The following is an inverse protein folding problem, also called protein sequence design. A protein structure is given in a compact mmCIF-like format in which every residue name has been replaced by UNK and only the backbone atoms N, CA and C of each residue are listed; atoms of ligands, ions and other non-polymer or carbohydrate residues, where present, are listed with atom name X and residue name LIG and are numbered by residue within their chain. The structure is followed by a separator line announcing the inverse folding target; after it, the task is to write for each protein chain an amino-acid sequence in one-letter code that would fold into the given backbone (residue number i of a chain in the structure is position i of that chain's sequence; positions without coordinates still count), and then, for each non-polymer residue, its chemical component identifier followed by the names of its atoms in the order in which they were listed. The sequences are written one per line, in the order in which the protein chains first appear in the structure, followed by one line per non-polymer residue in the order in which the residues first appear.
data_IF_113946164957
#
_entry.id   IF_113946164957
#
_cell.length_a   1.000
_cell.length_b   1.000
_cell.length_c   1.000
_cell.angle_alpha   90.00
_cell.angle_beta   90.00
_cell.angle_gamma   90.00
#
_symmetry.space_group_name_H-M   'P 1'
#
loop_
_entity.id
_entity.type
_entity.pdbx_description
1 polymer ?
#
# COMPACT_ATOMS: atom_id res chain seq x y z
N UNK A 1 5.35 -22.33 14.73
CA UNK A 1 4.84 -21.19 15.03
C UNK A 1 4.36 -20.59 13.82
N UNK A 2 3.37 -20.27 13.32
CA UNK A 2 3.01 -18.97 12.46
C UNK A 2 3.39 -17.77 13.08
N UNK A 3 4.51 -17.00 12.39
CA UNK A 3 4.38 -15.51 12.90
C UNK A 3 3.31 -15.10 12.47
N UNK A 4 2.62 -14.09 13.39
CA UNK A 4 1.29 -13.25 12.89
C UNK A 4 2.02 -12.46 11.69
N UNK A 5 1.34 -12.16 10.88
CA UNK A 5 1.54 -10.84 10.26
C UNK A 5 1.35 -9.70 10.99
N UNK A 6 2.45 -8.75 10.43
CA UNK A 6 2.33 -7.25 11.56
C UNK A 6 0.91 -7.14 11.91
N UNK A 7 0.77 -6.70 13.12
CA UNK A 7 -0.70 -6.32 13.52
C UNK A 7 -1.23 -4.96 12.59
N UNK A 8 -0.21 -4.39 11.98
CA UNK A 8 -0.76 -2.86 10.89
C UNK A 8 -1.53 -3.53 10.00
N UNK A 9 -1.62 -4.84 9.50
CA UNK A 9 -2.51 -5.24 8.18
C UNK A 9 -3.74 -6.06 8.96
N UNK A 10 -3.72 -5.74 9.99
CA UNK A 10 -5.48 -7.02 10.57
C UNK A 10 -6.52 -6.29 10.11
N UNK A 11 -6.50 -4.87 10.01
CA UNK A 11 -7.71 -3.96 9.58
C UNK A 11 -8.10 -4.44 8.02
N UNK A 12 -7.18 -5.34 7.17
CA UNK A 12 -7.58 -5.66 5.96
C UNK A 12 -8.31 -6.17 5.78
N UNK A 13 -8.37 -7.59 6.82
CA UNK A 13 -9.24 -7.96 6.77
C UNK A 13 -10.67 -7.81 6.61
N UNK A 14 -11.22 -6.83 7.44
CA UNK A 14 -12.16 -6.16 7.32
C UNK A 14 -12.88 -5.79 6.02
N UNK A 15 -12.12 -5.50 4.57
CA UNK A 15 -12.33 -5.49 3.10
C UNK A 15 -13.16 -6.54 2.69
N UNK A 16 -13.41 -7.37 3.38
CA UNK A 16 -14.76 -8.87 2.98
C UNK A 16 -15.47 -9.36 4.48
N UNK A 17 -15.59 -7.84 4.77
CA UNK A 17 -16.60 -8.32 5.85
C UNK A 17 -18.06 -8.20 5.82
N UNK A 18 -18.63 -9.14 6.31
CA UNK A 18 -20.35 -9.21 5.88
C UNK A 18 -21.18 -7.88 6.29
N UNK A 19 -20.30 -7.58 7.66
CA UNK A 19 -20.54 -6.27 7.83
C UNK A 19 -20.59 -5.47 7.34
N UNK A 20 -21.71 -4.15 6.44
CA UNK A 20 -21.10 -3.14 5.68
C UNK A 20 -20.51 -1.78 6.09
N UNK A 21 -21.03 -1.83 7.28
CA UNK A 21 -20.34 -0.66 8.27
C UNK A 21 -19.01 -1.09 8.99
N UNK A 22 -18.52 -1.85 9.15
CA UNK A 22 -17.20 -3.03 9.38
C UNK A 22 -16.51 -2.31 7.61
N UNK A 23 -17.25 -2.80 7.04
CA UNK A 23 -16.40 -2.96 5.09
C UNK A 23 -16.02 -1.29 4.84
N UNK A 24 -17.36 -0.64 5.16
CA UNK A 24 -16.78 0.66 4.12
C UNK A 24 -15.89 1.23 5.42
N UNK A 25 -15.64 1.15 6.74
CA UNK A 25 -14.75 1.64 7.81
C UNK A 25 -12.92 1.22 6.98
N UNK A 26 -12.98 -0.16 6.57
CA UNK A 26 -11.87 -0.59 6.03
C UNK A 26 -11.62 0.23 4.96
N UNK A 27 -12.56 0.26 4.05
CA UNK A 27 -12.21 0.84 2.58
C UNK A 27 -12.19 1.99 2.35
N UNK A 28 -12.58 2.96 3.47
CA UNK A 28 -12.46 4.35 3.61
C UNK A 28 -11.03 4.82 3.77
N UNK A 29 -10.46 3.87 4.94
CA UNK A 29 -9.06 3.61 5.32
C UNK A 29 -8.02 3.25 4.39
N UNK A 30 -8.21 2.24 3.64
CA UNK A 30 -7.48 1.88 2.54
C UNK A 30 -7.29 3.06 1.09
N UNK A 31 -8.47 3.78 0.62
CA UNK A 31 -8.48 4.60 -0.09
C UNK A 31 -7.90 5.95 0.58
N UNK A 32 -8.02 6.68 1.88
CA UNK A 32 -7.40 7.48 2.16
C UNK A 32 -5.75 6.92 2.35
N UNK A 33 -5.38 6.24 2.69
CA UNK A 33 -3.74 5.69 2.88
C UNK A 33 -3.24 5.20 1.18
N UNK A 34 -4.08 5.50 0.17
CA UNK A 34 -4.20 5.16 -1.27
C UNK A 34 -4.20 6.53 -1.74
N UNK A 35 -4.82 7.99 -1.31
CA UNK A 35 -4.50 8.84 -1.70
C UNK A 35 -3.00 10.14 -1.13
N UNK A 36 -3.17 9.43 0.66
CA UNK A 36 -1.90 9.98 0.87
C UNK A 36 -0.29 9.46 0.11
N UNK A 37 -0.83 8.22 -0.20
CA UNK A 37 0.88 7.48 -1.27
C UNK A 37 0.89 8.57 -2.69
N UNK A 38 -0.31 8.62 -3.19
CA UNK A 38 -0.57 9.56 -4.15
C UNK A 38 0.23 11.14 -4.03
N UNK A 39 -0.38 11.48 -2.96
CA UNK A 39 0.08 12.87 -2.58
C UNK A 39 1.55 13.00 -2.47
N UNK A 40 2.27 11.60 -2.02
CA UNK A 40 3.24 12.25 -1.21
C UNK A 40 4.49 11.44 -2.74
N UNK A 41 3.92 10.76 -3.52
CA UNK A 41 4.03 10.41 -4.96
C UNK A 41 4.18 12.05 -5.97
N UNK A 42 3.13 12.35 -5.60
CA UNK A 42 2.98 14.20 -6.38
C UNK A 42 4.43 14.77 -5.99
N UNK A 43 4.30 14.82 -4.81
CA UNK A 43 5.46 15.65 -3.88
C UNK A 43 6.65 15.40 -4.37
N UNK A 44 7.30 13.86 -4.78
CA UNK A 44 8.56 13.11 -5.34
C UNK A 44 7.86 13.94 -6.93
N UNK A 45 7.40 13.79 -7.56
CA UNK A 45 7.73 14.42 -8.97
C UNK A 45 8.04 15.93 -8.84
N UNK A 46 7.18 16.34 -8.30
CA UNK A 46 7.56 18.10 -7.76
C UNK A 46 9.16 18.07 -7.77
N UNK A 47 9.56 17.60 -6.42
CA UNK A 47 11.19 17.96 -6.45
C UNK A 47 11.99 17.41 -7.37
N UNK A 48 11.05 16.46 -8.51
CA UNK A 48 12.32 15.74 -9.65
C UNK A 48 12.32 17.01 -10.95
N UNK A 49 11.05 16.97 -10.89
CA UNK A 49 10.53 18.62 -11.82
C UNK A 49 11.45 19.88 -11.46
N UNK A 50 11.50 19.89 -10.27
CA UNK A 50 12.70 21.10 -9.65
C UNK A 50 14.12 20.71 -10.17
N UNK A 51 14.55 19.55 -9.81
CA UNK A 51 15.91 19.10 -9.38
C UNK A 51 16.54 18.99 -11.42
N UNK A 52 15.54 18.37 -12.17
CA UNK A 52 15.78 17.72 -13.50
C UNK A 52 16.35 16.56 -13.19
N UNK A 53 16.58 16.24 -12.51
CA UNK A 53 17.19 14.74 -11.63
C UNK A 53 16.01 13.52 -10.87
N UNK A 54 16.09 12.36 -10.34
CA UNK A 54 15.53 11.67 -9.27
C UNK A 54 16.34 11.29 -8.25
N UNK A 55 18.18 12.31 -8.72
CA UNK A 55 19.03 11.82 -7.70
C UNK A 55 19.57 13.45 -7.48
N UNK A 56 18.96 14.09 -6.51
CA UNK A 56 19.11 15.84 -6.56
C UNK A 56 20.63 16.18 -6.24
N UNK A 57 21.92 16.59 -6.36
CA UNK A 57 23.14 16.97 -5.96
C UNK A 57 22.75 18.24 -4.66
N UNK A 58 21.95 18.65 -4.89
CA UNK A 58 21.60 19.75 -3.60
C UNK A 58 20.70 19.16 -2.58
N UNK A 59 21.50 19.33 -1.73
CA UNK A 59 21.49 18.67 -0.19
C UNK A 59 19.92 18.75 0.35
N UNK A 60 19.50 19.98 0.15
CA UNK A 60 18.11 20.32 0.93
C UNK A 60 16.84 19.57 -0.47
N UNK A 61 17.25 19.51 -1.31
CA UNK A 61 16.33 18.09 -2.54
C UNK A 61 16.47 16.62 -2.40
N UNK A 62 17.82 16.78 -2.09
CA UNK A 62 17.79 15.53 -1.83
C UNK A 62 16.85 14.50 -0.54
N UNK A 63 17.49 15.66 0.40
CA UNK A 63 16.69 15.30 1.75
C UNK A 63 15.27 15.28 1.54
N UNK A 64 14.63 16.17 0.36
CA UNK A 64 12.88 16.49 0.46
C UNK A 64 12.25 15.33 -0.28
N UNK A 65 13.62 14.55 -1.45
CA UNK A 65 13.33 13.76 -2.35
C UNK A 65 12.79 12.34 -1.09
N UNK A 66 13.68 12.30 -0.62
CA UNK A 66 13.95 10.75 0.17
C UNK A 66 12.82 11.01 1.26
N UNK A 67 12.12 12.12 1.91
CA UNK A 67 11.34 12.07 2.79
C UNK A 67 10.00 12.14 1.95
N UNK A 68 9.59 12.26 0.50
CA UNK A 68 8.93 12.11 -0.21
C UNK A 68 8.67 10.51 -0.40
N UNK A 69 9.36 10.00 -1.00
CA UNK A 69 9.67 9.06 -1.02
C UNK A 69 9.73 7.92 -0.03
N UNK A 70 9.86 8.32 1.26
CA UNK A 70 9.96 7.46 2.65
C UNK A 70 8.22 7.61 3.17
N UNK A 71 8.03 8.76 2.78
CA UNK A 71 6.58 8.79 3.23
C UNK A 71 5.24 7.93 2.16
N UNK A 72 5.33 7.90 1.23
CA UNK A 72 4.74 6.96 -0.32
C UNK A 72 4.83 6.12 0.47
N UNK A 73 6.33 5.15 0.86
CA UNK A 73 6.37 4.20 1.32
C UNK A 73 5.76 3.27 2.76
N UNK A 74 5.70 4.48 3.48
CA UNK A 74 4.72 3.98 4.48
C UNK A 74 3.56 4.29 4.42
N UNK A 75 2.82 4.95 3.76
CA UNK A 75 1.18 5.03 3.27
C UNK A 75 1.13 3.80 2.44
N UNK A 76 1.76 3.07 1.60
CA UNK A 76 1.71 2.23 0.78
C UNK A 76 1.71 0.99 1.13
N UNK A 77 2.82 0.96 1.82
CA UNK A 77 3.03 -0.38 3.09
C UNK A 77 1.94 -0.80 4.15
N UNK A 78 1.05 0.21 4.42
CA UNK A 78 -0.03 -0.17 4.85
C UNK A 78 -1.03 -0.53 4.50
N UNK A 79 -1.31 -0.48 3.25
CA UNK A 79 -2.43 -1.16 2.48
C UNK A 79 -2.51 -2.49 2.44
N UNK A 80 -3.30 -3.37 1.39
CA UNK A 80 -3.10 -4.52 1.30
C UNK A 80 -2.20 -4.63 0.18
N UNK A 81 -1.82 -3.72 -0.60
CA UNK A 81 -0.87 -3.94 -1.56
C UNK A 81 0.81 -3.80 -0.66
N UNK A 82 0.73 -2.75 0.23
CA UNK A 82 1.90 -3.41 1.01
C UNK A 82 2.16 -4.47 1.68
N UNK A 83 1.26 -5.66 1.67
CA UNK A 83 1.21 -6.87 2.33
C UNK A 83 1.43 -7.59 1.11
N UNK A 84 1.09 -7.52 -0.38
CA UNK A 84 1.11 -8.37 -1.12
C UNK A 84 2.97 -8.33 -2.05
N UNK A 85 2.93 -6.80 -1.56
CA UNK A 85 4.60 -6.79 -1.99
C UNK A 85 5.79 -6.95 -1.25
N UNK A 86 4.97 -7.06 -0.08
CA UNK A 86 5.72 -8.37 1.17
C UNK A 86 6.06 -9.84 0.65
N UNK A 87 5.01 -10.08 0.17
CA UNK A 87 4.50 -11.40 -0.07
C UNK A 87 5.63 -11.93 -0.98
N UNK A 88 5.74 -11.09 -2.07
CA UNK A 88 6.59 -11.32 -3.65
C UNK A 88 8.22 -10.92 -3.04
N UNK A 89 8.14 -10.07 -2.69
CA UNK A 89 9.79 -9.47 -2.14
C UNK A 89 10.09 -10.63 -1.47
N UNK A 90 9.50 -11.75 -0.57
CA UNK A 90 10.28 -13.10 0.12
C UNK A 90 9.55 -14.04 -0.80
N UNK A 91 9.20 -14.53 -1.69
CA UNK A 91 8.91 -14.99 -2.99
C UNK A 91 9.80 -16.11 -3.12
N UNK A 92 10.90 -14.81 -3.71
CA UNK A 92 12.20 -15.15 -4.19
C UNK A 92 13.53 -15.91 -2.78
N UNK A 93 12.71 -15.92 -1.68
CA UNK A 93 14.04 -16.17 -0.99
C UNK A 93 14.10 -17.88 -0.53
N UNK A 94 14.70 -18.15 0.77
CA UNK A 94 14.82 -19.54 1.05
C UNK A 94 13.30 -19.83 2.16
N UNK A 95 12.74 -18.65 2.50
CA UNK A 95 11.66 -18.89 3.25
C UNK A 95 10.75 -18.63 2.78
N UNK A 96 9.53 -19.89 2.38
CA UNK A 96 8.18 -19.19 2.15
C UNK A 96 7.98 -18.10 2.86
N UNK A 97 6.88 -16.94 2.31
CA UNK A 97 6.28 -15.86 3.07
C UNK A 97 4.57 -16.30 3.41
N UNK A 98 4.88 -17.41 4.23
CA UNK A 98 3.79 -18.25 4.75
C UNK A 98 2.70 -17.10 5.65
N UNK A 99 3.95 -15.70 6.63
CA UNK A 99 2.77 -14.90 7.62
C UNK A 99 2.18 -13.89 6.21
N UNK A 100 2.20 -13.74 5.03
CA UNK A 100 2.18 -12.96 4.04
C UNK A 100 0.44 -13.18 3.23
N UNK A 101 0.95 -14.83 2.59
CA UNK A 101 -0.13 -15.76 1.87
C UNK A 101 -1.87 -15.73 2.50
N UNK A 102 -2.54 -15.27 3.43
CA UNK A 102 -2.90 -15.06 3.70
C UNK A 102 -3.45 -13.11 3.32
N UNK A 103 -3.07 -12.10 3.00
CA UNK A 103 -3.49 -11.23 2.65
C UNK A 103 -3.33 -11.45 0.86
N UNK A 104 -2.59 -12.53 0.17
CA UNK A 104 -3.14 -12.80 -1.37
C UNK A 104 -4.59 -13.16 -1.28
N UNK A 105 -4.91 -14.31 -0.30
CA UNK A 105 -6.55 -15.03 -0.75
C UNK A 105 -7.47 -13.70 -0.05
N UNK A 106 -7.26 -13.11 0.58
CA UNK A 106 -7.76 -11.38 0.80
C UNK A 106 -7.77 -10.68 -0.05
N UNK A 107 -7.12 -10.45 -1.18
CA UNK A 107 -7.35 -9.07 -2.00
C UNK A 107 -8.09 -9.85 -3.42
N UNK A 108 -7.30 -11.26 -3.17
CA UNK A 108 -8.47 -11.98 -4.73
C UNK A 108 -10.23 -12.22 -4.39
N UNK A 109 -9.94 -12.55 -2.80
CA UNK A 109 -11.35 -12.21 -2.45
C UNK A 109 -12.20 -11.18 -2.26
N UNK A 110 -11.49 -9.77 -2.13
CA UNK A 110 -11.97 -8.52 -2.33
C UNK A 110 -12.41 -7.99 -3.63
N UNK A 111 -11.85 -8.90 -4.67
CA UNK A 111 -11.43 -8.78 -6.26
C UNK A 111 -12.74 -9.57 -6.37
N UNK A 112 -13.11 -10.63 -5.99
CA UNK A 112 -14.58 -11.56 -6.30
C UNK A 112 -15.79 -11.00 -5.51
N UNK A 113 -15.50 -10.85 -4.37
CA UNK A 113 -16.98 -10.58 -3.45
C UNK A 113 -17.73 -8.97 -3.66
N UNK A 114 -16.17 -8.03 -3.90
CA UNK A 114 -16.66 -6.72 -3.97
C UNK A 114 -16.13 -6.01 -5.52
N UNK A 115 -16.03 -6.41 -6.72
CA UNK A 115 -15.44 -5.71 -7.91
C UNK A 115 -16.20 -4.65 -8.10
N UNK A 116 -17.05 -3.83 -7.57
CA UNK A 116 -17.25 -2.18 -7.76
C UNK A 116 -15.87 -1.75 -6.48
N UNK A 117 -16.12 -1.95 -5.12
CA UNK A 117 -15.24 -1.22 -4.33
C UNK A 117 -13.84 -1.68 -4.88
N UNK A 118 -13.43 -2.94 -5.30
CA UNK A 118 -11.82 -3.11 -5.86
C UNK A 118 -11.69 -1.98 -7.03
N UNK A 119 -12.51 -2.60 -8.07
CA UNK A 119 -12.31 -1.62 -9.70
C UNK A 119 -12.27 0.09 -9.18
N UNK A 120 -12.97 0.35 -7.66
CA UNK A 120 -13.27 2.22 -8.10
C UNK A 120 -11.61 2.62 -7.94
N UNK A 121 -11.87 4.03 -8.97
CA UNK A 121 -10.52 4.88 -8.62
C UNK A 121 -9.83 4.99 -7.46
N UNK A 122 -10.36 5.41 -6.91
CA UNK A 122 -9.96 5.47 -5.10
C UNK A 122 -9.34 4.18 -4.33
N UNK A 123 -9.85 3.18 -4.77
CA UNK A 123 -8.87 1.90 -4.61
C UNK A 123 -7.48 0.74 -5.15
N UNK A 124 -7.66 1.88 -6.50
CA UNK A 124 -6.25 1.21 -7.67
C UNK A 124 -5.22 2.40 -6.96
N UNK A 125 -4.08 1.56 -6.42
CA UNK A 125 -2.55 2.29 -6.63
C UNK A 125 -2.06 2.54 -7.88
N UNK A 126 -3.04 2.53 -8.90
CA UNK A 126 -1.99 3.33 -10.33
C UNK A 126 -3.29 4.62 -10.84
N UNK A 127 -3.82 4.99 -10.07
CA UNK A 127 -4.94 5.69 -10.58
C UNK A 127 -4.56 7.11 -10.00
#
# INVERSE_FOLDING_TARGET
MFEMPPESYLWTYDLISPDEAVRRRALARHQALLAAAAEALHWSNRVWAQAGTPAPAEPHLAAEMDQARADRRWHEGQTIFGAHDAFFDRWTGPAYPLPYAPYVALYLRWEMEHPDEWGARESNRWS
#
